data_IF_484092573322
#
_entry.id   IF_484092573322
#
_cell.length_a   1.000
_cell.length_b   1.000
_cell.length_c   1.000
_cell.angle_alpha   90.00
_cell.angle_beta   90.00
_cell.angle_gamma   90.00
#
_symmetry.space_group_name_H-M   'P 1'
#
loop_
_entity.id
_entity.type
_entity.pdbx_description
1 polymer ?
#
# COMPACT_ATOMS: atom_id res chain seq x y z
N UNK A 1 -3.69 27.39 -2.69
CA UNK A 1 -4.94 26.63 -2.72
C UNK A 1 -5.79 26.33 -1.40
N UNK A 2 -7.02 26.66 -1.41
CA UNK A 2 -8.12 26.58 -0.09
C UNK A 2 -7.91 25.28 -0.13
N UNK A 3 -7.38 24.22 0.45
CA UNK A 3 -8.02 23.19 0.87
C UNK A 3 -8.71 23.03 2.17
N UNK A 4 -9.62 22.63 2.31
CA UNK A 4 -10.38 22.08 3.41
C UNK A 4 -10.10 21.14 4.58
N UNK A 5 -9.72 20.16 3.89
CA UNK A 5 -9.34 18.37 4.02
C UNK A 5 -8.59 17.76 2.74
N UNK A 6 -7.83 16.92 3.24
CA UNK A 6 -7.17 16.30 2.44
C UNK A 6 -6.97 14.57 3.08
N UNK A 7 -7.34 13.75 1.95
CA UNK A 7 -6.75 12.52 2.34
C UNK A 7 -4.94 12.37 1.93
N UNK A 8 -4.46 11.52 3.17
CA UNK A 8 -2.83 11.15 3.07
C UNK A 8 -2.24 10.11 3.54
N UNK A 9 -1.62 9.17 2.89
CA UNK A 9 -0.59 8.16 3.10
C UNK A 9 0.24 8.71 3.79
N UNK A 10 0.72 7.86 4.84
CA UNK A 10 1.96 8.34 5.63
C UNK A 10 1.79 9.52 7.20
N UNK A 11 2.48 9.99 7.62
CA UNK A 11 2.70 10.81 8.37
C UNK A 11 2.82 12.21 8.74
N UNK A 12 2.22 13.04 9.79
CA UNK A 12 2.24 14.28 9.07
C UNK A 12 3.88 14.93 9.47
N UNK A 13 4.32 15.66 8.80
CA UNK A 13 5.20 16.22 9.01
C UNK A 13 5.18 18.06 9.13
N UNK A 14 3.92 18.34 9.16
CA UNK A 14 3.52 20.25 9.45
C UNK A 14 2.83 19.73 10.31
N UNK A 15 3.14 20.20 11.91
CA UNK A 15 2.35 20.81 13.16
C UNK A 15 1.36 21.59 13.27
N UNK A 16 1.23 22.34 11.93
CA UNK A 16 0.07 23.08 12.11
C UNK A 16 -1.05 22.84 11.27
N UNK A 17 -1.02 21.04 11.38
CA UNK A 17 -1.92 20.50 10.57
C UNK A 17 -2.33 19.79 11.60
N UNK A 18 -3.82 18.97 11.70
CA UNK A 18 -4.52 17.96 12.47
C UNK A 18 -4.74 16.36 11.39
N UNK A 19 -4.34 15.80 12.03
CA UNK A 19 -4.17 14.39 11.12
C UNK A 19 -5.11 13.37 11.88
N UNK A 20 -5.87 13.11 11.39
CA UNK A 20 -6.82 12.06 12.11
C UNK A 20 -6.76 10.70 11.35
N UNK A 21 -5.80 9.83 11.85
CA UNK A 21 -6.48 8.41 11.45
C UNK A 21 -7.33 7.83 11.07
N UNK A 22 -7.61 7.53 9.91
CA UNK A 22 -8.91 7.13 9.06
C UNK A 22 -9.01 5.77 8.93
N UNK A 23 -7.92 4.41 8.68
CA UNK A 23 -8.05 3.38 8.44
C UNK A 23 -6.06 2.94 8.64
N UNK A 24 -6.22 1.91 8.88
CA UNK A 24 -5.05 0.97 7.91
C UNK A 24 -4.54 1.21 6.27
N UNK A 25 -3.60 0.76 6.20
CA UNK A 25 -3.21 0.73 4.40
C UNK A 25 -2.30 -0.97 4.53
N UNK A 26 -3.65 -2.34 4.41
CA UNK A 26 -3.02 -3.21 4.31
C UNK A 26 -1.81 -3.58 3.10
N UNK A 27 -1.17 -4.01 2.93
CA UNK A 27 -0.29 -4.31 1.51
C UNK A 27 -0.29 -5.85 1.50
N UNK A 28 -0.18 -6.48 0.07
CA UNK A 28 0.50 -7.46 -0.64
C UNK A 28 1.45 -7.26 -1.53
N UNK A 29 2.36 -8.52 -1.40
CA UNK A 29 3.32 -8.87 -2.89
C UNK A 29 2.58 -9.27 -3.80
N UNK A 30 3.01 -8.47 -5.07
CA UNK A 30 1.99 -9.60 -6.39
C UNK A 30 3.21 -9.10 -6.87
N UNK A 31 3.07 -10.26 -8.20
CA UNK A 31 3.32 -10.18 -9.67
C UNK A 31 2.73 -10.65 -10.35
N UNK A 32 2.98 -10.54 -11.53
CA UNK A 32 2.46 -10.79 -12.97
C UNK A 32 2.40 -12.27 -12.78
N UNK A 33 1.88 -12.94 -13.58
CA UNK A 33 2.12 -14.73 -14.12
C UNK A 33 2.97 -14.87 -14.82
N UNK A 34 2.98 -13.79 -15.98
CA UNK A 34 4.40 -13.95 -17.07
C UNK A 34 5.47 -13.93 -16.50
N UNK A 35 5.57 -12.79 -15.27
CA UNK A 35 6.59 -12.89 -14.34
C UNK A 35 7.04 -13.74 -13.73
N UNK A 36 6.30 -14.38 -12.90
CA UNK A 36 6.52 -15.61 -12.48
C UNK A 36 6.85 -17.30 -13.06
N UNK A 37 6.32 -17.06 -14.39
CA UNK A 37 6.81 -17.77 -15.30
C UNK A 37 8.23 -17.83 -16.14
N UNK A 38 8.95 -16.43 -15.91
CA UNK A 38 10.14 -16.31 -16.62
C UNK A 38 11.50 -16.73 -15.09
N UNK A 39 10.84 -16.54 -14.22
CA UNK A 39 11.94 -15.74 -13.04
C UNK A 39 11.39 -16.45 -12.03
N UNK A 40 10.36 -17.58 -11.55
CA UNK A 40 10.18 -18.31 -10.71
C UNK A 40 9.41 -17.74 -9.69
N UNK A 41 8.60 -18.53 -8.93
CA UNK A 41 8.14 -18.03 -7.70
C UNK A 41 8.87 -17.94 -6.85
N UNK A 42 9.48 -16.54 -5.76
CA UNK A 42 9.68 -16.89 -4.41
C UNK A 42 9.48 -17.68 -3.62
N UNK A 43 10.56 -18.65 -2.59
CA UNK A 43 10.19 -19.81 -1.81
C UNK A 43 10.40 -18.81 -0.31
N UNK A 44 10.98 -17.71 0.01
CA UNK A 44 11.27 -17.22 0.91
C UNK A 44 11.34 -15.42 0.85
N UNK A 45 10.77 -14.71 2.08
CA UNK A 45 11.05 -13.26 1.93
C UNK A 45 12.59 -12.87 1.18
N UNK A 46 13.09 -13.71 2.06
CA UNK A 46 14.83 -13.61 1.54
C UNK A 46 15.31 -13.24 -0.05
N UNK A 47 14.28 -14.31 -0.67
CA UNK A 47 14.80 -14.12 -1.84
C UNK A 47 14.88 -12.65 -2.54
N UNK A 48 13.84 -12.03 -2.57
CA UNK A 48 13.47 -10.80 -2.68
C UNK A 48 14.69 -9.86 -3.04
N UNK A 49 15.46 -10.00 -2.36
CA UNK A 49 16.81 -9.31 -2.16
C UNK A 49 18.02 -9.47 -3.64
N UNK A 50 17.38 -10.60 -4.43
CA UNK A 50 17.73 -10.55 -5.59
C UNK A 50 17.16 -11.15 -6.30
N UNK A 51 15.47 -10.73 -6.50
CA UNK A 51 14.34 -10.96 -7.31
C UNK A 51 13.96 -9.90 -7.93
N UNK A 52 13.84 -8.96 -9.08
CA UNK A 52 13.50 -7.70 -9.53
C UNK A 52 12.22 -7.38 -9.05
N UNK A 53 12.14 -6.31 -8.67
CA UNK A 53 11.22 -5.82 -7.61
C UNK A 53 10.84 -4.52 -8.47
N UNK A 54 9.58 -3.68 -8.53
CA UNK A 54 9.13 -2.46 -8.84
C UNK A 54 9.05 -1.66 -7.53
N UNK A 55 9.11 -0.59 -7.58
CA UNK A 55 9.29 0.59 -6.27
C UNK A 55 8.56 1.43 -6.54
N UNK A 56 8.03 2.24 -5.38
CA UNK A 56 7.81 3.85 -5.32
C UNK A 56 8.97 4.31 -5.26
N UNK A 57 9.27 5.44 -6.16
CA UNK A 57 10.42 6.33 -5.57
C UNK A 57 10.08 7.60 -5.73
N UNK A 58 10.16 8.85 -5.16
CA UNK A 58 10.15 9.81 -4.83
C UNK A 58 11.11 10.65 -4.43
N UNK A 59 11.56 12.52 -4.59
CA UNK A 59 12.48 13.13 -3.81
C UNK A 59 12.06 12.85 -2.07
N UNK A 60 10.98 11.62 -1.51
CA UNK A 60 10.73 12.16 -0.24
C UNK A 60 10.84 10.73 0.38
N UNK A 61 10.71 9.83 -0.40
CA UNK A 61 10.25 8.54 -0.24
C UNK A 61 10.80 7.48 -0.96
N UNK A 62 11.61 6.59 -0.26
CA UNK A 62 11.62 5.29 -1.62
C UNK A 62 11.15 3.95 -0.42
N UNK A 63 10.62 3.18 -1.15
CA UNK A 63 9.93 2.04 -0.81
C UNK A 63 10.49 0.68 -1.42
N UNK A 64 11.82 0.87 -0.78
CA UNK A 64 12.98 -0.34 -0.77
C UNK A 64 13.26 -1.26 0.13
N UNK A 65 12.41 -0.71 1.48
CA UNK A 65 12.84 -1.68 2.68
C UNK A 65 11.10 -2.16 3.10
N UNK A 66 10.73 -3.73 2.94
CA UNK A 66 9.43 -3.93 2.78
C UNK A 66 9.54 -4.96 4.55
N UNK A 67 8.78 -4.54 5.39
CA UNK A 67 8.48 -4.70 7.00
C UNK A 67 7.93 -5.99 6.86
N UNK A 68 7.82 -6.62 7.45
CA UNK A 68 7.17 -8.09 7.96
C UNK A 68 7.75 -8.66 9.19
N UNK A 69 6.74 -9.68 9.62
CA UNK A 69 6.97 -10.23 10.99
C UNK A 69 7.52 -11.89 10.83
N UNK A 70 8.42 -12.27 11.36
CA UNK A 70 9.25 -13.08 11.13
C UNK A 70 9.20 -13.70 13.17
N UNK A 71 8.70 -14.42 13.77
CA UNK A 71 8.77 -14.84 15.13
C UNK A 71 8.51 -14.08 16.04
N UNK A 72 7.55 -13.14 15.78
CA UNK A 72 6.69 -12.54 16.44
C UNK A 72 7.72 -10.97 16.45
N UNK A 73 8.62 -11.21 15.83
CA UNK A 73 9.48 -9.38 15.25
C UNK A 73 9.43 -9.15 14.39
N UNK A 74 9.67 -7.81 14.23
CA UNK A 74 9.45 -7.34 13.02
C UNK A 74 11.25 -7.38 12.39
N UNK A 75 10.95 -7.31 10.91
CA UNK A 75 12.33 -7.56 10.38
C UNK A 75 11.68 -6.86 8.73
N UNK A 76 12.59 -6.53 8.38
CA UNK A 76 13.06 -5.62 7.04
C UNK A 76 13.99 -6.36 6.16
N UNK A 77 13.40 -6.90 4.84
CA UNK A 77 13.92 -7.26 3.60
C UNK A 77 14.03 -6.37 2.60
N UNK A 78 15.40 -5.77 1.95
CA UNK A 78 15.55 -4.83 1.43
C UNK A 78 15.86 -5.49 -0.22
N UNK A 79 14.61 -5.24 -1.06
CA UNK A 79 14.42 -5.45 -2.24
C UNK A 79 15.34 -4.93 -3.37
N UNK A 80 15.42 -5.39 -4.15
CA UNK A 80 16.37 -5.11 -5.70
C UNK A 80 15.85 -4.73 -6.45
N UNK A 81 15.50 -3.05 -6.66
CA UNK A 81 14.70 -2.48 -7.58
C UNK A 81 14.94 -2.51 -8.92
N UNK A 82 14.31 -2.93 -10.07
CA UNK A 82 14.29 -2.87 -11.31
C UNK A 82 13.90 -2.03 -11.87
N UNK A 83 12.68 -1.66 -11.31
CA UNK A 83 11.88 -0.51 -12.18
C UNK A 83 11.14 0.34 -10.89
N UNK A 84 11.60 1.72 -11.27
CA UNK A 84 11.39 2.80 -10.22
C UNK A 84 10.34 3.84 -10.43
N UNK A 85 9.20 4.37 -9.65
CA UNK A 85 8.17 5.16 -10.29
C UNK A 85 8.21 6.23 -9.44
N UNK A 86 7.29 7.47 -9.57
CA UNK A 86 6.91 8.19 -8.48
C UNK A 86 5.57 8.40 -8.59
N UNK A 87 4.53 7.64 -9.45
CA UNK A 87 3.42 7.18 -9.96
C UNK A 87 2.53 5.81 -9.18
N UNK A 88 1.65 5.99 -8.62
CA UNK A 88 1.22 4.67 -8.15
C UNK A 88 0.24 4.10 -9.20
N UNK A 89 -0.48 4.39 -10.20
CA UNK A 89 -0.62 3.72 -11.52
C UNK A 89 0.11 3.21 -12.19
N UNK A 90 1.83 3.72 -12.84
CA UNK A 90 2.43 3.39 -13.16
C UNK A 90 3.08 1.92 -12.59
N UNK A 91 3.23 2.09 -11.19
CA UNK A 91 4.03 1.11 -10.78
C UNK A 91 3.10 -0.13 -10.48
N UNK A 92 1.41 -0.53 -10.61
CA UNK A 92 0.41 -1.12 -10.46
C UNK A 92 0.52 -1.53 -12.55
N UNK A 93 0.68 -0.81 -12.81
CA UNK A 93 1.18 -0.98 -14.74
C UNK A 93 2.27 -1.76 -15.09
N UNK A 94 3.36 -1.61 -14.00
CA UNK A 94 4.58 -2.11 -14.68
C UNK A 94 4.43 -3.16 -14.00
N UNK A 95 3.94 -3.45 -12.33
CA UNK A 95 3.84 -4.87 -11.98
C UNK A 95 2.61 -5.82 -13.10
N UNK A 96 1.89 -5.33 -13.20
CA UNK A 96 1.10 -6.30 -14.73
C UNK A 96 1.73 -6.68 -15.66
N UNK A 97 2.69 -5.87 -16.30
CA UNK A 97 3.48 -6.04 -17.32
C UNK A 97 4.35 -6.75 -17.05
N UNK A 98 5.35 -7.22 -16.36
CA UNK A 98 5.62 -8.41 -15.47
C UNK A 98 7.29 -7.85 -15.23
N UNK A 99 7.24 -6.13 -14.89
CA UNK A 99 8.61 -5.60 -14.69
C UNK A 99 9.57 -6.75 -13.59
N UNK A 100 8.68 -6.95 -12.62
CA UNK A 100 9.03 -7.26 -10.79
C UNK A 100 8.01 -7.53 -10.36
N UNK A 101 8.23 -8.08 -8.81
CA UNK A 101 7.25 -8.57 -8.04
C UNK A 101 7.32 -6.59 -7.44
N UNK A 102 6.16 -6.49 -6.61
CA UNK A 102 5.66 -5.20 -6.33
C UNK A 102 5.31 -5.31 -4.88
N UNK A 103 5.18 -4.44 -4.11
CA UNK A 103 4.43 -4.28 -2.47
C UNK A 103 3.59 -3.03 -3.08
N UNK A 104 2.68 -3.37 -3.02
CA UNK A 104 1.28 -2.54 -3.03
C UNK A 104 0.10 -2.80 -1.93
N UNK A 105 -0.87 -1.42 -1.98
CA UNK A 105 -1.82 -1.88 -1.09
C UNK A 105 -3.16 -2.64 -1.88
N UNK A 106 -3.67 -2.95 -1.01
CA UNK A 106 -4.97 -4.25 -0.84
C UNK A 106 -5.37 -4.09 -2.25
N UNK A 107 -6.75 -2.53 -1.84
CA UNK A 107 -7.57 -1.68 -2.84
C UNK A 107 -6.64 -1.72 -4.28
N UNK A 108 -5.06 -1.83 -4.17
CA UNK A 108 -5.29 -0.97 -5.67
C UNK A 108 -4.89 -2.66 -6.74
N UNK A 109 -5.16 -3.70 -5.98
CA UNK A 109 -4.91 -4.90 -6.94
C UNK A 109 -6.09 -6.09 -7.10
N UNK A 110 -7.02 -5.35 -6.22
CA UNK A 110 -8.23 -6.54 -6.01
C UNK A 110 -8.42 -6.82 -7.45
N UNK A 111 -8.65 -6.27 -8.66
CA UNK A 111 -9.47 -6.22 -9.93
C UNK A 111 -8.43 -6.92 -10.68
N UNK A 112 -7.02 -7.10 -10.81
CA UNK A 112 -5.87 -7.56 -11.36
C UNK A 112 -5.94 -8.88 -10.66
N UNK A 113 -6.18 -9.26 -9.50
CA UNK A 113 -5.95 -10.23 -8.70
C UNK A 113 -7.33 -11.59 -9.38
N UNK A 114 -8.31 -10.85 -9.40
CA UNK A 114 -10.11 -11.01 -9.94
C UNK A 114 -9.61 -12.02 -11.29
N UNK A 115 -8.85 -10.90 -11.61
CA UNK A 115 -8.57 -11.04 -13.73
C UNK A 115 -7.92 -11.97 -13.80
N UNK A 116 -7.43 -12.14 -12.51
CA UNK A 116 -5.77 -13.29 -13.58
C UNK A 116 -4.63 -12.58 -13.75
N UNK A 117 -4.29 -11.25 -13.26
CA UNK A 117 -3.51 -10.03 -14.06
C UNK A 117 -2.16 -10.27 -13.39
N UNK A 118 -2.31 -10.21 -11.87
CA UNK A 118 -1.10 -10.52 -10.64
C UNK A 118 -1.90 -11.60 -9.81
N UNK A 119 -0.41 -12.00 -9.26
CA UNK A 119 -0.78 -13.69 -8.22
C UNK A 119 -0.12 -13.07 -6.83
N UNK A 120 -0.71 -13.30 -5.59
CA UNK A 120 0.01 -13.04 -4.62
C UNK A 120 1.30 -14.00 -4.30
N UNK A 121 2.41 -13.20 -4.04
CA UNK A 121 3.35 -13.86 -3.69
C UNK A 121 3.66 -13.79 -2.47
N UNK A 122 4.61 -15.27 -1.89
CA UNK A 122 4.88 -15.22 -0.44
C UNK A 122 3.27 -15.04 0.58
N UNK A 123 2.45 -15.53 -0.02
CA UNK A 123 1.29 -15.33 0.79
C UNK A 123 1.44 -15.52 2.69
N UNK A 124 2.20 -16.60 2.45
CA UNK A 124 1.95 -17.02 4.28
C UNK A 124 3.06 -15.90 5.11
N UNK A 125 3.86 -14.99 4.76
CA UNK A 125 4.64 -13.86 5.23
C UNK A 125 3.44 -12.62 5.53
N UNK A 126 3.49 -12.19 6.67
CA UNK A 126 2.91 -11.33 7.69
C UNK A 126 3.43 -9.88 6.91
N UNK A 127 3.31 -9.45 6.63
CA UNK A 127 3.69 -8.03 6.49
C UNK A 127 2.87 -6.80 6.99
N UNK A 128 3.52 -5.85 7.53
CA UNK A 128 3.42 -4.45 8.51
C UNK A 128 2.42 -4.00 7.23
N UNK A 129 1.12 -3.12 7.96
CA UNK A 129 0.86 -2.31 7.04
C UNK A 129 1.71 -1.43 6.42
N UNK A 130 1.64 -0.69 5.07
CA UNK A 130 2.28 0.38 4.83
C UNK A 130 1.57 1.61 5.56
N UNK A 131 2.13 2.30 5.95
CA UNK A 131 1.78 3.93 6.64
C UNK A 131 0.09 4.15 6.47
N UNK A 132 -0.29 4.03 7.67
CA UNK A 132 -1.71 4.74 7.56
C UNK A 132 -2.38 5.59 6.61
N UNK A 133 -3.55 5.68 6.79
CA UNK A 133 -4.64 6.94 5.90
C UNK A 133 -4.46 7.42 6.83
N UNK A 134 -4.77 8.85 6.94
CA UNK A 134 -5.37 10.15 7.52
C UNK A 134 -6.01 10.86 6.86
N UNK A 135 -6.75 11.74 7.31
CA UNK A 135 -7.42 12.67 7.32
C UNK A 135 -6.72 13.77 7.75
N UNK A 136 -6.66 15.02 6.45
CA UNK A 136 -5.61 16.23 7.27
C UNK A 136 -6.39 17.38 7.08
N UNK A 137 -6.44 18.23 8.12
CA UNK A 137 -7.18 19.26 7.95
C UNK A 137 -6.49 20.62 9.10
N UNK A 138 -6.27 22.10 8.60
CA UNK A 138 -6.11 22.42 8.95
C UNK A 138 -6.77 22.83 10.81
N UNK A 139 -6.02 23.06 11.65
CA UNK A 139 -6.69 22.96 13.07
C UNK A 139 -7.15 25.00 13.04
N UNK A 140 -8.43 24.59 13.09
CA UNK A 140 -9.10 26.35 12.94
C UNK A 140 -10.06 26.02 14.24
N UNK A 141 -9.71 27.28 15.34
CA UNK A 141 -10.36 27.35 16.65
C UNK A 141 -12.03 27.33 16.15
N UNK A 142 -12.34 27.61 15.36
CA UNK A 142 -14.02 27.22 14.85
C UNK A 142 -14.07 26.71 13.61
N UNK A 143 -14.39 25.19 13.22
CA UNK A 143 -14.32 24.43 12.64
C UNK A 143 -15.51 24.72 11.72
N UNK A 144 -15.77 24.68 10.21
CA UNK A 144 -17.20 24.86 9.90
C UNK A 144 -17.73 23.69 9.87
N UNK A 145 -19.35 23.97 10.22
CA UNK A 145 -20.15 22.91 10.65
C UNK A 145 -19.85 21.11 9.80
N UNK A 146 -19.95 22.25 8.59
CA UNK A 146 -19.88 21.31 7.02
C UNK A 146 -18.67 20.05 7.10
N UNK A 147 -17.30 20.66 7.90
CA UNK A 147 -16.09 19.87 7.69
C UNK A 147 -16.58 18.82 8.71
N UNK A 148 -17.07 19.20 10.09
CA UNK A 148 -17.30 18.21 10.81
C UNK A 148 -18.54 17.20 11.03
N UNK A 149 -19.61 17.69 10.24
CA UNK A 149 -20.65 16.81 9.43
C UNK A 149 -19.81 15.88 8.11
N UNK A 150 -18.83 15.97 7.57
CA UNK A 150 -18.21 15.24 6.77
C UNK A 150 -17.27 14.77 7.33
N UNK A 151 -16.28 15.03 8.52
CA UNK A 151 -15.24 13.65 9.03
C UNK A 151 -16.35 12.88 9.76
N UNK A 152 -17.36 12.70 10.09
CA UNK A 152 -18.00 11.88 10.92
C UNK A 152 -18.73 11.01 9.64
N UNK A 153 -19.08 11.96 8.75
CA UNK A 153 -19.61 10.81 7.35
C UNK A 153 -18.60 9.80 6.73
N UNK A 154 -17.18 10.20 6.39
CA UNK A 154 -16.35 9.32 6.18
C UNK A 154 -15.98 8.44 6.62
N UNK A 155 -15.92 9.00 8.36
CA UNK A 155 -15.21 7.71 8.86
C UNK A 155 -16.67 6.33 9.45
N UNK A 156 -17.71 6.78 9.51
CA UNK A 156 -19.24 5.49 9.30
C UNK A 156 -18.84 5.13 7.95
N UNK A 157 -18.41 5.86 6.92
CA UNK A 157 -18.76 5.32 5.72
C UNK A 157 -17.34 3.68 5.35
N UNK A 158 -16.15 4.61 5.78
CA UNK A 158 -15.24 3.56 5.88
C UNK A 158 -14.95 2.46 6.96
N UNK A 159 -15.70 2.59 7.96
CA UNK A 159 -16.40 1.72 9.24
C UNK A 159 -17.03 0.54 8.23
N UNK A 160 -18.31 0.73 7.28
CA UNK A 160 -19.08 0.05 6.79
C UNK A 160 -18.58 -0.82 5.44
N UNK A 161 -17.29 -0.27 4.78
CA UNK A 161 -16.81 -0.55 3.71
C UNK A 161 -15.04 -0.56 3.84
N UNK A 162 -14.74 -1.68 5.28
CA UNK A 162 -13.49 -1.46 5.36
C UNK A 162 -12.51 -1.71 4.26
N UNK A 163 -11.36 -1.55 4.30
CA UNK A 163 -10.22 -2.03 2.79
C UNK A 163 -10.05 -3.51 3.56
N UNK A 164 -10.37 -3.93 2.01
CA UNK A 164 -10.00 -5.66 2.43
C UNK A 164 -8.09 -5.90 2.83
N UNK A 165 -8.19 -7.12 3.36
CA UNK A 165 -7.01 -7.70 3.57
C UNK A 165 -6.54 -8.44 2.91
N UNK A 166 -5.36 -9.02 3.24
CA UNK A 166 -4.73 -10.24 2.18
C UNK A 166 -5.71 -11.40 2.34
N UNK A 167 -6.38 -11.67 3.60
CA UNK A 167 -7.71 -13.47 3.87
C UNK A 167 -8.57 -12.62 2.01
N UNK A 168 -8.97 -11.39 1.94
CA UNK A 168 -10.15 -11.72 1.41
C UNK A 168 -9.49 -11.57 0.16
N UNK A 169 -8.23 -10.78 -0.63
CA UNK A 169 -8.08 -11.74 -1.62
C UNK A 169 -7.92 -13.17 -2.00
N UNK A 170 -6.82 -14.14 -0.97
CA UNK A 170 -6.94 -15.24 -1.15
C UNK A 170 -8.32 -15.96 -1.48
N UNK A 171 -9.27 -15.55 -0.79
CA UNK A 171 -10.33 -16.03 -0.51
C UNK A 171 -11.43 -16.17 -2.28
N UNK A 172 -11.16 -14.86 -2.94
CA UNK A 172 -11.70 -14.84 -4.08
C UNK A 172 -10.37 -15.12 -5.56
N UNK A 173 -9.40 -15.72 -5.46
CA UNK A 173 -8.40 -16.09 -6.20
C UNK A 173 -8.86 -17.85 -6.64
#
# INVERSE_FOLDING_TARGET
ENIDLAIRIGNLRDSRLVGRKLCGNPVVMVASPAFLSRHGNPSTIRALEHTPCVIYESDETRVDNWAYVEHGREQIVKVQSSFKTNDAQLLLDACVAGYGVALLPTYTVLDEIKNNKLRIVLPDIQLKDYQSIYLIYATRKHQPPALSEFLAYIQLWIQQRPIPVKEDLLSNS
#
